data_IF_101503149123
#
_entry.id   IF_101503149123
#
_cell.length_a   1.000
_cell.length_b   1.000
_cell.length_c   1.000
_cell.angle_alpha   90.00
_cell.angle_beta   90.00
_cell.angle_gamma   90.00
#
_symmetry.space_group_name_H-M   'P 1'
#
loop_
_entity.id
_entity.type
_entity.pdbx_description
1 polymer ?
#
# COMPACT_ATOMS: atom_id res chain seq x y z
N UNK A 1 4.54 0.66 -19.32
CA UNK A 1 4.91 0.33 -18.51
C UNK A 1 3.24 -0.50 -17.93
N UNK A 2 3.48 -2.26 -17.62
CA UNK A 2 1.84 -2.95 -17.17
C UNK A 2 1.71 -2.14 -15.93
N UNK A 3 0.40 -1.10 -15.71
CA UNK A 3 -0.39 -0.84 -14.40
C UNK A 3 -0.26 -1.94 -13.57
N UNK A 4 0.64 -2.08 -12.64
CA UNK A 4 0.62 -2.80 -11.34
C UNK A 4 -1.08 -2.98 -11.13
N UNK A 5 -1.72 -4.33 -10.96
CA UNK A 5 -3.20 -3.86 -10.10
C UNK A 5 -2.64 -4.16 -8.54
N UNK A 6 -2.89 -3.14 -7.99
CA UNK A 6 -2.84 -2.84 -6.78
C UNK A 6 -3.98 -3.37 -5.84
N UNK A 7 -4.47 -4.17 -4.83
CA UNK A 7 -4.96 -4.85 -4.18
C UNK A 7 -4.97 -4.40 -2.58
N UNK A 8 -6.49 -4.21 -2.32
CA UNK A 8 -6.52 -3.98 -0.85
C UNK A 8 -7.05 -5.66 -0.45
N UNK A 9 -5.97 -5.54 0.98
CA UNK A 9 -6.27 -6.82 1.75
C UNK A 9 -6.33 -6.28 3.17
N UNK A 10 -6.79 -7.90 4.08
CA UNK A 10 -6.39 -7.52 5.40
C UNK A 10 -5.65 -8.21 5.55
N UNK A 11 -5.20 -7.30 7.09
CA UNK A 11 -3.43 -8.27 7.24
C UNK A 11 -3.73 -9.15 8.91
N UNK A 12 -2.96 -10.09 8.26
CA UNK A 12 -3.31 -11.11 9.44
C UNK A 12 -2.81 -10.79 11.03
N UNK A 13 -1.69 -10.24 11.05
CA UNK A 13 -0.64 -9.56 11.66
C UNK A 13 -0.47 -8.02 11.64
N UNK A 14 -1.69 -7.07 11.70
CA UNK A 14 -1.21 -5.82 11.76
C UNK A 14 -0.08 -4.79 12.05
N UNK A 15 0.18 -5.08 13.58
CA UNK A 15 1.29 -4.92 14.40
C UNK A 15 2.67 -5.08 13.76
N UNK A 16 2.74 -5.59 13.15
CA UNK A 16 4.27 -6.37 11.90
C UNK A 16 4.40 -5.46 11.02
N UNK A 17 3.14 -5.27 10.37
CA UNK A 17 3.14 -3.90 8.95
C UNK A 17 3.32 -2.63 9.44
N UNK A 18 3.11 -1.97 10.96
CA UNK A 18 3.12 -0.86 11.42
C UNK A 18 4.78 -0.77 11.59
N UNK A 19 5.49 -1.53 12.34
CA UNK A 19 6.49 -1.17 12.28
C UNK A 19 7.67 -2.00 11.13
N UNK A 20 6.97 -2.34 9.66
CA UNK A 20 7.93 -2.98 8.96
C UNK A 20 8.49 -1.42 8.22
N UNK A 21 9.52 -1.59 8.15
CA UNK A 21 10.23 -0.63 6.67
C UNK A 21 10.13 -1.41 5.15
N UNK A 22 9.40 -1.58 5.02
CA UNK A 22 8.71 -1.79 3.27
C UNK A 22 7.21 -1.55 3.40
N UNK A 23 6.51 -1.13 4.73
CA UNK A 23 5.29 -0.61 4.59
C UNK A 23 5.24 1.53 4.46
N UNK A 24 4.59 1.77 4.04
CA UNK A 24 4.36 3.16 3.92
C UNK A 24 2.42 3.44 4.52
N UNK A 25 2.34 4.53 4.48
CA UNK A 25 1.12 5.29 4.41
C UNK A 25 0.72 5.63 3.46
N UNK A 26 -0.64 5.33 2.45
CA UNK A 26 -1.02 5.48 1.11
C UNK A 26 -2.48 6.00 1.42
N UNK A 27 -2.89 7.07 0.76
CA UNK A 27 -4.80 7.73 0.57
C UNK A 27 -4.73 6.44 -0.83
N UNK A 28 -5.47 5.70 -0.52
CA UNK A 28 -6.59 4.46 -1.04
C UNK A 28 -7.56 4.99 -1.50
N UNK A 29 -8.18 5.13 -2.75
CA UNK A 29 -9.59 5.08 -3.66
C UNK A 29 -9.75 3.62 -3.66
N UNK A 30 -10.84 3.51 -2.76
CA UNK A 30 -11.37 2.10 -3.22
C UNK A 30 -12.90 2.12 -4.03
N UNK A 31 -12.96 0.81 -4.85
CA UNK A 31 -14.11 0.88 -5.84
C UNK A 31 -15.48 1.98 -5.51
N UNK A 32 -15.81 2.07 -4.19
CA UNK A 32 -17.24 3.01 -3.53
C UNK A 32 -16.50 4.29 -3.87
N UNK A 33 -15.69 5.13 -4.27
CA UNK A 33 -15.08 6.20 -4.21
C UNK A 33 -14.57 6.70 -2.80
N UNK A 34 -14.62 6.25 -2.12
CA UNK A 34 -13.84 6.63 -1.03
C UNK A 34 -12.84 6.57 -0.82
N UNK A 35 -12.10 7.27 -0.28
CA UNK A 35 -10.46 7.68 0.24
C UNK A 35 -10.21 7.72 1.33
N UNK A 36 -9.28 6.21 1.86
CA UNK A 36 -8.75 6.16 3.26
C UNK A 36 -7.58 5.82 3.42
N UNK A 37 -6.82 6.63 4.43
CA UNK A 37 -5.60 6.03 4.43
C UNK A 37 -5.33 4.91 5.41
N UNK A 38 -4.56 3.99 4.33
CA UNK A 38 -4.04 2.75 4.97
C UNK A 38 -2.23 2.33 4.62
N UNK A 39 -2.17 1.27 5.04
CA UNK A 39 -1.14 1.05 5.01
C UNK A 39 -0.52 0.23 3.86
N UNK A 40 0.39 0.63 2.95
CA UNK A 40 0.95 0.38 1.52
C UNK A 40 2.32 -0.67 1.40
N UNK A 41 2.12 -1.53 1.53
CA UNK A 41 2.97 -3.00 1.43
C UNK A 41 4.18 -2.83 0.22
N UNK A 42 5.19 -2.78 0.17
CA UNK A 42 5.66 -2.80 -1.20
C UNK A 42 6.73 -4.22 -1.14
N UNK A 43 6.47 -4.98 -0.52
CA UNK A 43 7.12 -6.53 -0.61
C UNK A 43 6.12 -7.34 -1.40
N UNK A 44 6.56 -7.87 -2.60
CA UNK A 44 5.48 -8.56 -3.48
C UNK A 44 5.91 -10.41 -2.90
N UNK A 45 6.49 -10.64 -2.01
CA UNK A 45 6.83 -11.90 -1.36
C UNK A 45 6.88 -12.02 0.15
N UNK A 46 5.58 -11.16 0.41
CA UNK A 46 4.74 -10.88 2.15
C UNK A 46 3.62 -11.76 1.93
N UNK A 47 3.51 -12.59 3.44
CA UNK A 47 2.86 -13.40 3.29
C UNK A 47 2.09 -13.15 4.95
N UNK A 48 1.92 -11.78 5.26
CA UNK A 48 1.25 -11.28 6.10
C UNK A 48 -0.27 -10.58 5.89
N UNK A 49 -0.69 -11.25 4.90
CA UNK A 49 -2.20 -10.51 3.50
C UNK A 49 -2.67 -12.11 3.73
N UNK A 50 -4.16 -11.53 4.32
CA UNK A 50 -5.59 -12.57 3.86
C UNK A 50 -5.61 -12.22 2.49
N UNK A 51 -5.32 -13.14 1.37
CA UNK A 51 -5.43 -13.21 -0.18
C UNK A 51 -6.80 -13.50 -0.22
N UNK A 52 -7.92 -13.86 0.50
CA UNK A 52 -9.52 -14.39 0.40
C UNK A 52 -10.02 -12.61 0.75
N UNK A 53 -9.43 -11.92 1.15
CA UNK A 53 -10.17 -11.13 1.35
C UNK A 53 -9.65 -9.70 0.37
N UNK A 54 -9.34 -9.91 -0.63
CA UNK A 54 -8.31 -9.16 -1.85
C UNK A 54 -10.12 -8.68 -2.57
N UNK A 55 -9.54 -6.76 -2.30
CA UNK A 55 -10.07 -6.17 -3.44
C UNK A 55 -9.31 -5.07 -4.34
N UNK A 56 -10.21 -4.88 -5.07
CA UNK A 56 -9.40 -3.82 -6.38
C UNK A 56 -9.67 -2.53 -5.48
N UNK A 57 -8.39 -1.85 -5.58
CA UNK A 57 -7.81 -0.78 -5.37
C UNK A 57 -7.70 0.23 -6.81
N UNK A 58 -8.97 1.50 -6.48
CA UNK A 58 -8.75 2.05 -7.90
C UNK A 58 -7.49 3.09 -7.87
N UNK A 59 -7.64 4.18 -7.27
CA UNK A 59 -6.09 4.85 -7.24
C UNK A 59 -5.05 4.35 -5.58
N UNK A 60 -4.17 4.58 -5.63
CA UNK A 60 -3.08 4.60 -4.36
C UNK A 60 -1.83 6.21 -4.47
N UNK A 61 -2.15 6.45 -3.42
CA UNK A 61 -1.47 7.99 -3.43
C UNK A 61 -0.27 7.27 -2.15
N UNK A 62 0.66 7.09 -2.68
CA UNK A 62 2.01 7.35 -1.31
C UNK A 62 1.64 8.28 -0.62
N UNK A 63 1.76 8.85 0.91
CA UNK A 63 1.86 9.83 1.55
C UNK A 63 3.23 10.24 1.57
N UNK A 64 3.75 11.55 1.05
CA UNK A 64 5.32 11.91 0.74
C UNK A 64 5.79 11.49 2.69
N UNK A 65 6.36 10.78 3.03
CA UNK A 65 7.17 10.92 3.61
C UNK A 65 8.35 11.19 2.94
N UNK A 66 8.76 12.34 3.22
CA UNK A 66 10.56 12.71 3.04
C UNK A 66 11.66 11.77 2.80
N UNK A 67 11.76 12.05 1.36
CA UNK A 67 13.08 11.50 0.50
C UNK A 67 12.66 11.69 -0.69
N UNK A 68 12.20 12.74 -0.86
CA UNK A 68 12.96 13.56 -2.25
C UNK A 68 14.50 14.07 -2.32
N UNK A 69 15.14 12.81 -2.70
CA UNK A 69 16.58 12.68 -3.45
C UNK A 69 16.23 12.98 -5.12
N UNK A 70 15.91 14.39 -5.09
CA UNK A 70 16.42 15.24 -6.28
C UNK A 70 17.49 14.85 -7.00
N UNK A 71 17.50 14.36 -7.73
CA UNK A 71 18.65 14.54 -9.06
C UNK A 71 19.46 15.47 -8.75
N UNK A 72 21.05 14.63 -8.12
CA UNK A 72 21.64 16.41 -8.19
C UNK A 72 23.17 16.03 -8.59
N UNK A 73 23.17 15.43 -9.99
CA UNK A 73 24.48 16.01 -10.71
C UNK A 73 26.14 15.31 -10.40
#
# INVERSE_FOLDING_TARGET
>A
MSKRELKVVRLLEPELCTRCRFADIADVEMADGRVQRMLYCRRLDCDNWDYGSAEPAKRVELSKGSEDWDDAA
#
